data_IF_828276912066
#
_entry.id   IF_828276912066
#
_cell.length_a   1.000
_cell.length_b   1.000
_cell.length_c   1.000
_cell.angle_alpha   90.00
_cell.angle_beta   90.00
_cell.angle_gamma   90.00
#
_symmetry.space_group_name_H-M   'P 1'
#
loop_
_entity.id
_entity.type
_entity.pdbx_description
1 polymer ?
#
# COMPACT_ATOMS: atom_id res chain seq x y z
N UNK A 1 -7.79 -41.68 5.28
CA UNK A 1 -6.46 -40.58 5.23
C UNK A 1 -6.26 -40.40 6.61
N UNK A 2 -4.68 -40.60 6.92
CA UNK A 2 -4.19 -40.03 7.70
C UNK A 2 -4.39 -38.24 7.76
N UNK A 3 -5.25 -37.26 8.19
CA UNK A 3 -4.82 -35.97 8.31
C UNK A 3 -3.25 -35.47 8.69
N UNK A 4 -2.65 -35.06 7.79
CA UNK A 4 -1.58 -34.56 8.44
C UNK A 4 -1.21 -33.32 9.44
N UNK A 5 -0.46 -33.84 10.02
CA UNK A 5 -0.58 -32.97 11.39
C UNK A 5 -0.09 -31.45 11.20
N UNK A 6 -1.00 -30.21 11.58
CA UNK A 6 -0.78 -29.09 11.65
C UNK A 6 0.06 -28.74 12.85
N UNK A 7 0.83 -28.04 12.80
CA UNK A 7 1.49 -27.00 13.84
C UNK A 7 0.94 -26.13 14.57
N UNK A 8 0.15 -26.32 15.80
CA UNK A 8 -0.57 -24.99 16.28
C UNK A 8 0.13 -24.34 16.24
N UNK A 9 -0.69 -22.75 15.84
CA UNK A 9 0.42 -21.34 15.70
C UNK A 9 -0.04 -21.05 17.11
N UNK A 10 0.45 -20.99 18.38
CA UNK A 10 0.38 -20.61 19.51
C UNK A 10 0.80 -19.08 19.19
N UNK A 11 -0.16 -18.50 19.39
CA UNK A 11 -0.09 -16.69 19.26
C UNK A 11 -0.12 -16.15 20.92
N UNK A 12 1.02 -15.83 21.27
CA UNK A 12 1.63 -15.04 22.78
C UNK A 12 0.49 -14.23 22.73
N UNK A 13 -0.59 -14.59 23.54
CA UNK A 13 -1.75 -13.06 23.65
C UNK A 13 -0.90 -12.05 24.79
N UNK A 14 -0.53 -11.26 24.68
CA UNK A 14 0.04 -9.91 25.52
C UNK A 14 -1.08 -9.68 26.58
N UNK A 15 -1.94 -10.54 27.64
CA UNK A 15 -3.13 -10.00 28.40
C UNK A 15 -3.07 -9.21 29.66
N UNK A 16 -1.39 -8.41 29.42
CA UNK A 16 -0.99 -7.80 30.68
C UNK A 16 -1.84 -6.15 30.49
N UNK A 17 -2.86 -6.20 30.66
CA UNK A 17 -3.40 -5.12 30.58
C UNK A 17 -4.30 -4.88 30.98
N UNK A 18 -4.17 -6.06 32.47
CA UNK A 18 -4.90 -5.58 33.83
C UNK A 18 -4.21 -5.72 34.52
N UNK A 19 -3.15 -4.81 35.48
CA UNK A 19 -2.06 -5.50 36.81
C UNK A 19 -2.81 -4.62 38.00
N UNK A 20 -2.53 -5.36 38.61
CA UNK A 20 -3.10 -4.59 40.41
C UNK A 20 -2.93 -3.52 40.15
N UNK A 21 -1.77 -2.40 39.82
CA UNK A 21 -0.58 -1.11 39.85
C UNK A 21 -1.25 -0.03 38.54
N UNK A 22 -2.18 -0.66 37.93
CA UNK A 22 -2.18 0.19 36.53
C UNK A 22 -1.20 -0.15 35.30
N UNK A 23 -1.93 0.14 34.29
CA UNK A 23 -1.08 0.03 32.88
C UNK A 23 -0.11 0.67 33.08
N UNK A 24 1.25 -0.27 33.28
CA UNK A 24 2.82 0.81 32.84
C UNK A 24 2.61 1.04 31.77
N UNK A 25 2.80 2.24 31.43
CA UNK A 25 2.80 2.27 29.98
C UNK A 25 4.41 2.83 29.92
N UNK A 26 5.25 1.57 29.02
CA UNK A 26 6.78 1.67 29.04
C UNK A 26 6.66 2.35 27.97
N UNK A 27 7.28 3.76 28.30
CA UNK A 27 7.78 4.97 26.73
C UNK A 27 8.98 4.20 26.79
N UNK A 28 9.16 3.34 25.78
CA UNK A 28 10.74 3.57 25.12
C UNK A 28 11.09 4.60 24.52
N UNK A 29 11.53 4.90 24.80
CA UNK A 29 12.14 6.73 24.06
C UNK A 29 12.84 5.84 22.62
N UNK A 30 12.42 6.28 21.42
CA UNK A 30 12.79 6.42 20.04
C UNK A 30 14.07 7.68 20.01
N UNK A 31 15.23 7.10 20.35
CA UNK A 31 16.23 8.37 19.96
C UNK A 31 17.05 8.14 18.57
N UNK A 32 16.48 7.11 18.41
CA UNK A 32 17.29 6.88 16.52
C UNK A 32 16.76 5.94 15.58
N UNK A 33 16.28 6.38 14.39
CA UNK A 33 15.85 5.61 13.29
C UNK A 33 17.02 4.78 12.39
N UNK A 34 17.14 3.56 12.31
CA UNK A 34 18.53 2.75 11.39
C UNK A 34 19.74 3.10 12.08
N UNK A 35 20.16 3.63 13.59
CA UNK A 35 21.34 4.10 14.33
C UNK A 35 21.78 6.05 13.69
N UNK A 36 20.44 6.63 13.12
CA UNK A 36 20.70 7.84 12.87
C UNK A 36 19.71 8.43 14.26
N UNK A 37 20.40 9.78 14.71
CA UNK A 37 19.90 10.21 16.21
C UNK A 37 18.25 11.27 15.13
N UNK A 38 17.56 10.79 15.75
CA UNK A 38 15.66 11.87 15.39
C UNK A 38 16.66 13.18 15.61
N UNK A 39 17.39 13.46 16.36
CA UNK A 39 17.57 14.85 16.64
C UNK A 39 18.49 15.51 15.25
N UNK A 40 19.25 14.56 15.04
CA UNK A 40 19.97 15.02 14.28
C UNK A 40 19.21 15.12 12.41
N UNK A 41 18.13 14.18 12.68
CA UNK A 41 17.06 14.27 11.18
C UNK A 41 16.59 15.43 10.90
N UNK A 42 15.83 16.04 12.50
CA UNK A 42 15.19 17.29 12.43
C UNK A 42 16.30 18.47 12.35
N UNK A 43 17.11 18.29 13.13
CA UNK A 43 17.73 19.64 13.01
C UNK A 43 18.62 19.65 11.21
N UNK A 44 18.79 18.52 10.91
CA UNK A 44 19.09 18.84 8.92
C UNK A 44 18.14 19.50 8.25
N UNK A 45 17.13 18.53 8.45
CA UNK A 45 15.96 18.44 7.29
C UNK A 45 14.94 19.24 7.98
N UNK A 46 14.49 19.90 8.91
CA UNK A 46 13.41 20.31 9.47
C UNK A 46 12.29 19.58 10.05
N UNK A 47 11.43 20.19 10.87
CA UNK A 47 10.07 19.52 11.78
C UNK A 47 9.05 19.85 11.21
N UNK A 48 7.92 19.29 10.45
CA UNK A 48 8.23 17.41 10.35
C UNK A 48 8.76 17.54 9.52
N UNK A 49 9.28 16.31 9.26
CA UNK A 49 10.04 15.44 8.41
C UNK A 49 9.68 14.19 8.18
N UNK A 50 9.66 13.57 6.90
CA UNK A 50 9.58 12.00 6.84
C UNK A 50 10.64 11.23 6.47
N UNK A 51 10.71 10.29 7.17
CA UNK A 51 12.27 9.21 7.10
C UNK A 51 11.52 7.66 7.17
N UNK A 52 12.63 7.44 5.50
CA UNK A 52 12.30 6.14 5.15
C UNK A 52 13.35 5.52 5.59
N UNK A 53 13.29 3.91 5.59
CA UNK A 53 14.24 3.00 6.09
C UNK A 53 14.36 1.92 4.84
N UNK A 54 15.78 2.24 3.76
CA UNK A 54 16.21 1.32 3.14
C UNK A 54 16.03 -0.30 3.41
N UNK A 55 16.76 -0.56 4.64
CA UNK A 55 16.68 -1.40 4.79
C UNK A 55 15.37 -2.30 5.53
N UNK A 56 14.88 -1.87 5.78
CA UNK A 56 13.15 -1.79 6.42
C UNK A 56 12.85 -2.48 5.06
N UNK A 57 12.57 -2.14 3.91
CA UNK A 57 11.97 -1.60 2.92
C UNK A 57 12.55 -2.74 2.38
N UNK A 58 13.45 -3.29 2.19
CA UNK A 58 14.32 -4.83 1.46
C UNK A 58 14.13 -5.60 2.53
N UNK A 59 13.93 -5.24 3.67
CA UNK A 59 13.65 -7.02 4.49
C UNK A 59 12.44 -7.53 4.16
N UNK A 60 11.44 -6.01 4.23
CA UNK A 60 9.93 -6.68 3.89
C UNK A 60 9.51 -7.15 2.51
N UNK A 61 9.87 -6.75 2.04
CA UNK A 61 10.18 -7.54 0.33
C UNK A 61 10.41 -9.12 0.26
N UNK A 62 11.91 -9.59 0.91
CA UNK A 62 12.74 -9.97 1.08
C UNK A 62 12.07 -11.28 1.46
N UNK A 63 11.46 -11.13 2.82
CA UNK A 63 10.62 -11.48 3.83
C UNK A 63 9.41 -12.34 2.89
N UNK A 64 8.58 -11.21 2.22
CA UNK A 64 6.92 -11.38 1.67
C UNK A 64 7.84 -12.49 0.27
N UNK A 65 8.25 -12.14 -0.78
CA UNK A 65 8.94 -13.14 -1.44
C UNK A 65 9.04 -14.55 -1.38
N UNK A 66 9.85 -14.47 0.03
CA UNK A 66 10.58 -15.95 0.11
C UNK A 66 9.02 -16.54 0.92
N UNK A 67 7.71 -16.04 1.62
CA UNK A 67 6.82 -16.58 2.37
C UNK A 67 5.72 -16.83 1.32
N UNK A 68 6.04 -16.14 -0.09
CA UNK A 68 5.26 -17.22 -1.47
C UNK A 68 6.12 -18.33 -1.94
N UNK A 69 7.23 -17.89 -2.04
CA UNK A 69 8.45 -18.95 -3.35
C UNK A 69 8.65 -19.76 -2.48
N UNK A 70 8.61 -20.25 -1.15
CA UNK A 70 8.75 -21.26 -0.65
C UNK A 70 7.53 -22.32 -0.23
N UNK A 71 6.15 -21.37 -1.19
CA UNK A 71 5.06 -22.30 -1.23
C UNK A 71 4.31 -22.44 -2.90
N UNK A 72 5.07 -21.64 -3.51
CA UNK A 72 4.59 -21.62 -4.96
C UNK A 72 5.78 -21.73 -5.86
N UNK A 73 5.72 -22.56 -7.02
CA UNK A 73 6.72 -21.85 -7.80
C UNK A 73 7.01 -21.16 -8.57
N UNK A 74 6.49 -20.09 -8.58
CA UNK A 74 6.28 -19.42 -9.84
C UNK A 74 5.25 -18.50 -9.19
N UNK A 75 6.48 -16.78 -8.51
CA UNK A 75 5.44 -15.91 -7.81
C UNK A 75 6.13 -14.74 -8.29
N UNK A 76 5.74 -13.51 -8.85
CA UNK A 76 6.16 -11.98 -9.26
C UNK A 76 5.37 -11.27 -7.49
N UNK A 77 5.96 -10.29 -7.37
CA UNK A 77 5.54 -8.94 -6.66
C UNK A 77 5.82 -7.73 -7.83
N UNK A 78 4.83 -7.08 -7.57
CA UNK A 78 4.11 -5.99 -8.39
C UNK A 78 4.17 -4.85 -7.45
N UNK A 79 5.71 -3.74 -7.47
CA UNK A 79 5.05 -2.67 -6.58
C UNK A 79 3.82 -1.74 -7.04
N UNK A 80 2.65 -1.75 -6.11
CA UNK A 80 2.28 -0.85 -6.21
C UNK A 80 2.27 0.93 -5.97
N UNK A 81 2.60 1.11 -7.09
CA UNK A 81 3.14 3.17 -6.84
C UNK A 81 2.43 3.92 -6.54
N UNK A 82 0.99 3.68 -6.46
CA UNK A 82 -0.60 4.45 -5.28
C UNK A 82 0.16 4.55 -4.03
N UNK A 83 0.89 3.59 -3.62
CA UNK A 83 1.04 2.99 -2.17
C UNK A 83 2.44 4.42 -1.77
N UNK A 84 3.08 4.61 -2.40
CA UNK A 84 4.27 5.06 -2.51
C UNK A 84 5.14 5.33 -3.99
N UNK A 85 5.07 6.90 -4.43
CA UNK A 85 5.75 7.06 -6.16
C UNK A 85 6.66 7.68 -6.09
N UNK A 86 7.45 7.84 -4.79
CA UNK A 86 9.08 8.17 -4.79
C UNK A 86 10.09 7.28 -5.53
N UNK A 87 10.53 8.12 -6.45
CA UNK A 87 11.59 7.45 -7.47
C UNK A 87 12.37 6.79 -6.59
N UNK A 88 12.99 7.14 -5.26
CA UNK A 88 14.25 6.31 -4.83
C UNK A 88 13.41 5.04 -4.37
N UNK A 89 11.68 5.22 -3.58
CA UNK A 89 11.18 4.09 -3.41
C UNK A 89 10.95 2.96 -4.31
N UNK A 90 10.34 3.07 -5.44
CA UNK A 90 10.36 2.28 -6.30
C UNK A 90 11.45 2.22 -7.12
N UNK A 91 12.64 2.74 -7.04
CA UNK A 91 13.99 2.01 -7.84
C UNK A 91 14.53 0.96 -6.67
N UNK A 92 14.22 0.73 -5.51
CA UNK A 92 14.66 0.02 -4.28
C UNK A 92 13.69 -1.22 -4.53
N UNK A 93 12.33 -1.09 -4.75
CA UNK A 93 11.37 -2.08 -5.30
C UNK A 93 12.63 -2.99 -6.49
N UNK A 94 12.41 -2.33 -7.48
CA UNK A 94 12.49 -2.56 -8.73
C UNK A 94 13.86 -3.15 -8.89
N UNK A 95 15.13 -2.62 -8.13
CA UNK A 95 16.54 -3.53 -7.67
C UNK A 95 16.26 -4.71 -7.04
N UNK A 96 15.20 -4.44 -6.21
CA UNK A 96 15.05 -6.03 -5.31
C UNK A 96 13.83 -7.17 -6.51
N UNK A 97 13.66 -6.73 -7.72
CA UNK A 97 13.26 -7.89 -8.86
C UNK A 97 11.45 -7.25 -8.69
N UNK A 98 10.77 -6.46 -8.32
CA UNK A 98 9.59 -6.41 -8.37
C UNK A 98 9.22 -5.18 -9.88
N UNK A 99 8.05 -5.80 -10.16
CA UNK A 99 7.37 -5.23 -11.60
C UNK A 99 6.99 -3.88 -10.98
N UNK A 100 6.52 -3.34 -11.86
CA UNK A 100 5.27 -1.97 -11.50
C UNK A 100 4.08 -2.20 -11.76
N UNK A 101 3.24 -2.13 -10.55
CA UNK A 101 1.36 -1.79 -10.56
C UNK A 101 1.14 -0.14 -10.60
N UNK A 102 1.15 0.03 -11.84
CA UNK A 102 0.26 1.70 -12.30
C UNK A 102 -1.69 2.10 -12.16
N UNK A 103 -1.78 2.66 -11.84
CA UNK A 103 -3.32 3.10 -11.95
C UNK A 103 -3.70 4.18 -12.69
N UNK A 104 -2.66 4.63 -13.54
CA UNK A 104 -2.38 6.17 -13.90
C UNK A 104 -1.19 6.20 -15.03
N UNK A 105 -1.55 7.20 -16.48
CA UNK A 105 -0.75 7.76 -17.17
C UNK A 105 0.32 8.24 -16.18
N UNK A 106 0.61 9.19 -15.44
CA UNK A 106 1.40 9.67 -14.73
C UNK A 106 2.23 8.47 -13.78
N UNK A 107 1.73 7.75 -13.42
CA UNK A 107 2.46 6.39 -12.81
C UNK A 107 3.16 5.74 -13.60
N UNK A 108 2.23 5.56 -15.10
CA UNK A 108 3.08 4.88 -15.65
C UNK A 108 4.50 5.44 -16.41
N UNK A 109 4.12 6.49 -17.34
CA UNK A 109 5.35 7.56 -17.25
C UNK A 109 6.43 7.33 -16.12
N UNK A 110 6.08 7.39 -14.63
CA UNK A 110 7.24 7.32 -13.70
C UNK A 110 7.78 5.96 -13.89
N UNK A 111 7.47 4.38 -14.65
CA UNK A 111 7.43 3.59 -13.84
C UNK A 111 8.35 3.55 -15.36
N UNK A 112 8.09 3.64 -16.27
CA UNK A 112 9.23 4.12 -17.55
C UNK A 112 10.89 4.44 -16.95
N UNK A 113 10.27 5.88 -16.29
CA UNK A 113 11.20 6.74 -16.05
C UNK A 113 11.94 6.27 -14.94
N UNK A 114 11.80 5.45 -14.52
CA UNK A 114 12.57 4.56 -13.39
C UNK A 114 12.74 3.62 -14.04
N UNK A 115 12.97 3.05 -15.01
CA UNK A 115 13.73 2.02 -16.20
C UNK A 115 13.19 0.88 -16.19
N UNK A 116 12.07 0.56 -15.62
CA UNK A 116 10.85 -0.40 -15.68
C UNK A 116 10.53 -1.08 -17.24
N UNK A 117 11.12 -2.46 -17.68
CA UNK A 117 10.50 -2.59 -19.07
C UNK A 117 9.17 -2.54 -18.91
N UNK A 118 8.56 -2.22 -20.01
CA UNK A 118 7.24 -2.14 -20.56
C UNK A 118 6.23 -3.65 -20.03
N UNK A 119 7.01 -4.83 -20.51
CA UNK A 119 6.26 -6.17 -20.19
C UNK A 119 6.48 -6.71 -18.48
N UNK A 120 7.15 -5.37 -17.91
CA UNK A 120 7.24 -5.58 -16.32
C UNK A 120 6.29 -4.50 -15.79
N UNK A 121 5.30 -3.73 -16.52
CA UNK A 121 4.23 -3.00 -16.27
C UNK A 121 3.02 -3.34 -16.29
N UNK A 122 2.40 -3.51 -15.00
CA UNK A 122 0.72 -3.90 -15.34
C UNK A 122 -0.03 -2.55 -14.76
N UNK A 123 -0.63 -2.37 -15.75
CA UNK A 123 -1.47 -1.04 -16.05
C UNK A 123 -3.31 -1.53 -15.90
N UNK A 124 -3.24 -1.16 -14.28
CA UNK A 124 -4.41 -1.08 -13.57
C UNK A 124 -5.85 0.35 -13.94
N UNK A 125 -6.58 0.06 -12.79
CA UNK A 125 -7.58 1.28 -13.20
C UNK A 125 -8.83 1.62 -13.83
N UNK A 126 -9.29 2.36 -13.28
CA UNK A 126 -10.95 2.18 -14.47
C UNK A 126 -10.74 3.80 -15.15
N UNK A 127 -9.73 4.56 -15.19
CA UNK A 127 -9.61 5.64 -16.23
C UNK A 127 -8.19 5.51 -16.94
N UNK A 128 -8.57 4.78 -18.24
CA UNK A 128 -7.33 5.20 -18.89
C UNK A 128 -7.23 5.37 -20.22
N UNK A 129 -6.38 6.76 -20.42
CA UNK A 129 -6.42 7.79 -21.42
C UNK A 129 -5.39 6.86 -22.84
N UNK A 130 -6.57 7.43 -24.18
CA UNK A 130 -5.93 6.72 -25.00
C UNK A 130 -4.39 6.54 -25.90
N UNK A 131 -3.98 7.59 -25.23
CA UNK A 131 -2.02 7.78 -25.22
C UNK A 131 -1.32 7.23 -24.62
N UNK A 132 -2.48 6.84 -22.99
CA UNK A 132 -1.49 5.76 -22.32
C UNK A 132 -1.51 4.11 -23.09
N UNK A 133 -2.90 3.89 -23.03
CA UNK A 133 -3.02 2.66 -23.76
C UNK A 133 -2.06 2.24 -25.18
N UNK A 134 -2.43 3.26 -25.47
CA UNK A 134 -1.39 3.36 -26.88
C UNK A 134 0.20 2.70 -26.73
N UNK A 135 0.50 3.96 -25.89
CA UNK A 135 2.03 3.72 -25.06
C UNK A 135 2.27 2.06 -24.37
N UNK A 136 1.67 1.72 -23.74
CA UNK A 136 1.25 0.34 -23.15
C UNK A 136 1.03 -0.61 -24.41
N UNK A 137 0.88 -0.80 -25.00
CA UNK A 137 0.46 -1.50 -25.91
C UNK A 137 1.63 -2.02 -27.21
N UNK A 138 2.45 -0.25 -27.41
CA UNK A 138 3.43 -0.55 -27.66
C UNK A 138 4.68 -1.22 -26.88
N UNK A 139 4.91 -0.61 -25.28
CA UNK A 139 5.52 -1.28 -24.95
C UNK A 139 5.03 -3.07 -24.77
N UNK A 140 4.51 -3.08 -24.57
CA UNK A 140 3.96 -5.09 -24.70
C UNK A 140 3.64 -5.11 -22.79
N UNK A 141 3.18 -4.10 -22.12
CA UNK A 141 2.50 -4.13 -21.13
C UNK A 141 1.30 -4.75 -20.98
N UNK A 142 1.15 -4.99 -19.44
CA UNK A 142 -0.60 -6.36 -18.73
C UNK A 142 -0.93 -4.77 -19.01
N UNK A 143 -2.02 -5.26 -19.57
CA UNK A 143 -3.49 -3.94 -19.39
C UNK A 143 -4.57 -4.93 -18.88
N UNK A 144 -4.86 -4.52 -17.35
CA UNK A 144 -5.91 -5.06 -16.89
C UNK A 144 -7.03 -4.29 -17.48
N UNK A 145 -8.27 -4.84 -17.77
CA UNK A 145 -9.37 -4.13 -18.69
C UNK A 145 -11.14 -4.24 -16.78
N UNK A 146 -10.91 -2.88 -16.81
CA UNK A 146 -11.71 -3.20 -16.30
C UNK A 146 -13.57 -2.60 -16.64
N UNK A 147 -13.88 -2.65 -18.06
CA UNK A 147 -15.17 -2.17 -18.08
C UNK A 147 -15.06 -1.91 -19.73
N UNK A 148 -16.20 -2.72 -20.00
CA UNK A 148 -16.75 -2.63 -21.80
C UNK A 148 -16.19 -1.89 -22.85
N UNK A 149 -16.60 -0.08 -22.24
CA UNK A 149 -15.80 0.54 -22.58
C UNK A 149 -14.17 0.67 -23.43
N UNK A 150 -13.73 0.47 -22.17
CA UNK A 150 -12.37 0.25 -22.18
C UNK A 150 -11.98 -0.73 -22.74
N UNK A 151 -12.39 -2.06 -23.17
CA UNK A 151 -12.27 -3.28 -23.73
C UNK A 151 -12.48 -2.88 -25.38
N UNK A 152 -13.90 -2.01 -25.51
CA UNK A 152 -13.87 -1.75 -27.17
C UNK A 152 -12.80 -0.62 -27.46
N UNK A 153 -12.62 0.09 -26.64
CA UNK A 153 -11.17 1.16 -26.78
C UNK A 153 -9.99 0.59 -27.44
N UNK A 154 -9.68 -0.54 -26.23
CA UNK A 154 -8.43 -1.08 -26.70
C UNK A 154 -8.29 -2.14 -27.97
N UNK A 155 -9.57 -2.58 -27.98
CA UNK A 155 -9.56 -3.13 -29.24
C UNK A 155 -9.50 -2.06 -30.47
N UNK A 156 -9.92 -1.15 -30.35
CA UNK A 156 -9.53 -0.10 -32.17
C UNK A 156 -8.35 0.77 -31.58
N UNK A 157 -7.57 0.86 -30.92
CA UNK A 157 -6.14 1.07 -30.57
C UNK A 157 -5.18 0.16 -30.94
N UNK A 158 -5.48 -1.05 -30.64
CA UNK A 158 -4.85 -2.57 -31.16
C UNK A 158 -4.97 -2.62 -32.51
N UNK A 159 -6.03 -2.52 -33.28
CA UNK A 159 -6.56 -2.11 -34.08
C UNK A 159 -5.66 -1.52 -35.58
N UNK A 160 -5.51 0.07 -35.12
CA UNK A 160 -5.27 1.07 -35.64
C UNK A 160 -3.69 0.80 -35.21
N UNK A 161 -2.92 0.57 -34.79
CA UNK A 161 -1.59 0.56 -34.62
C UNK A 161 -1.42 -0.46 -34.95
N UNK A 162 -1.75 -1.90 -35.62
CA UNK A 162 -1.21 -2.96 -35.99
C UNK A 162 -0.75 -3.98 -34.93
N UNK A 163 -0.98 -3.63 -33.75
CA UNK A 163 -0.46 -4.44 -33.21
C UNK A 163 -1.11 -5.59 -32.08
N UNK A 164 -0.95 -6.66 -31.16
CA UNK A 164 -1.79 -7.03 -30.64
C UNK A 164 -1.16 -6.77 -29.08
N UNK A 165 -2.76 -6.20 -28.28
CA UNK A 165 -2.72 -5.76 -26.97
C UNK A 165 -2.89 -7.14 -26.10
N UNK A 166 -1.49 -7.54 -25.24
CA UNK A 166 -1.77 -8.44 -24.01
C UNK A 166 -2.37 -7.68 -22.89
N UNK A 167 -3.59 -8.51 -22.59
CA UNK A 167 -4.68 -8.29 -22.15
C UNK A 167 -4.99 -8.92 -20.91
N UNK A 168 -5.51 -8.55 -19.58
CA UNK A 168 -6.30 -9.45 -18.72
C UNK A 168 -7.46 -8.59 -18.52
N UNK A 169 -8.48 -9.71 -17.47
CA UNK A 169 -10.15 -8.45 -16.93
C UNK A 169 -9.57 -8.77 -15.45
N UNK A 170 -10.21 -7.59 -14.94
CA UNK A 170 -10.29 -7.29 -13.34
C UNK A 170 -11.75 -8.42 -13.45
N UNK A 171 -11.62 -9.00 -12.34
CA UNK A 171 -13.07 -9.45 -12.03
C UNK A 171 -13.24 -9.51 -10.42
N UNK A 172 -14.65 -8.69 -10.29
CA UNK A 172 -15.22 -8.68 -8.80
C UNK A 172 -15.94 -9.55 -8.59
N UNK A 173 -16.30 -10.20 -7.39
CA UNK A 173 -16.89 -11.24 -6.78
C UNK A 173 -17.62 -10.90 -5.48
N UNK A 174 -18.71 -11.82 -5.16
CA UNK A 174 -18.79 -12.02 -3.92
C UNK A 174 -17.80 -12.74 -3.03
N UNK A 175 -16.85 -12.82 -1.92
CA UNK A 175 -15.82 -13.17 -1.14
C UNK A 175 -17.36 -13.96 0.61
N UNK A 176 -18.20 -13.55 0.41
CA UNK A 176 -18.79 -13.94 1.73
C UNK A 176 -18.23 -13.31 3.38
N UNK A 177 -17.35 -12.29 3.01
CA UNK A 177 -16.70 -12.23 4.08
C UNK A 177 -17.10 -10.45 4.23
N UNK A 178 -16.92 -9.53 2.97
CA UNK A 178 -16.17 -8.11 2.60
C UNK A 178 -17.09 -8.17 1.99
N UNK A 179 -17.80 -6.60 2.04
CA UNK A 179 -18.73 -5.92 0.96
C UNK A 179 -18.11 -6.06 -0.13
N UNK A 180 -18.82 -6.05 -1.56
CA UNK A 180 -18.22 -6.52 -2.88
C UNK A 180 -17.33 -5.15 -3.49
N UNK A 181 -16.55 -5.38 -4.04
CA UNK A 181 -15.93 -4.14 -5.10
C UNK A 181 -16.50 -4.39 -5.83
N UNK A 182 -17.54 -4.03 -6.32
CA UNK A 182 -18.30 -4.37 -7.03
C UNK A 182 -18.07 -2.80 -8.55
N UNK A 183 -17.69 -2.02 -8.17
CA UNK A 183 -17.43 -0.35 -8.62
C UNK A 183 -16.60 -1.10 -9.61
N UNK A 184 -16.03 -1.91 -10.07
CA UNK A 184 -14.43 -2.10 -10.42
C UNK A 184 -14.37 -3.63 -11.51
N UNK A 185 -14.20 -4.16 -12.37
CA UNK A 185 -14.31 -5.08 -13.28
C UNK A 185 -15.17 -5.84 -13.54
N UNK A 186 -15.53 -6.91 -13.90
CA UNK A 186 -16.63 -7.48 -14.00
C UNK A 186 -17.10 -8.56 -13.25
N UNK A 187 -18.18 -8.68 -13.23
CA UNK A 187 -18.62 -9.46 -11.90
C UNK A 187 -18.85 -11.09 -12.43
N UNK A 188 -17.99 -11.90 -11.34
CA UNK A 188 -18.41 -13.36 -11.67
C UNK A 188 -19.66 -13.82 -12.17
N UNK A 189 -20.54 -14.06 -11.13
CA UNK A 189 -21.45 -14.28 -10.54
C UNK A 189 -22.90 -14.48 -11.58
N UNK A 190 -22.61 -12.88 -12.19
CA UNK A 190 -23.55 -12.65 -13.28
C UNK A 190 -23.39 -13.21 -14.97
N UNK A 191 -21.87 -13.26 -14.50
CA UNK A 191 -21.82 -13.88 -15.90
C UNK A 191 -20.72 -13.14 -17.04
N UNK A 192 -20.88 -11.64 -15.74
CA UNK A 192 -19.89 -10.53 -17.37
C UNK A 192 -18.64 -11.07 -17.29
N UNK A 193 -17.66 -11.22 -16.15
CA UNK A 193 -16.88 -11.83 -16.63
C UNK A 193 -16.30 -12.72 -17.35
N UNK A 194 -17.31 -13.50 -18.02
CA UNK A 194 -17.14 -14.66 -18.50
C UNK A 194 -17.30 -14.27 -20.28
N UNK A 195 -18.45 -13.31 -20.47
CA UNK A 195 -18.69 -12.60 -21.54
C UNK A 195 -17.25 -11.74 -21.78
N UNK A 196 -17.06 -10.79 -20.83
CA UNK A 196 -15.72 -10.10 -21.46
C UNK A 196 -14.27 -11.04 -21.74
N UNK A 197 -13.90 -12.39 -21.30
CA UNK A 197 -13.54 -13.60 -21.68
C UNK A 197 -13.76 -13.85 -23.25
N UNK A 198 -14.86 -14.06 -23.52
CA UNK A 198 -15.19 -14.67 -24.61
C UNK A 198 -15.30 -13.75 -25.81
N UNK A 199 -15.38 -12.14 -25.46
CA UNK A 199 -15.30 -11.53 -26.67
C UNK A 199 -13.66 -11.06 -26.81
N UNK A 200 -12.64 -10.89 -25.92
CA UNK A 200 -11.84 -11.02 -25.92
C UNK A 200 -10.71 -12.18 -26.65
N UNK A 201 -11.63 -13.41 -27.01
CA UNK A 201 -10.80 -14.21 -27.09
C UNK A 201 -11.15 -14.64 -28.33
N UNK A 202 -12.31 -14.44 -28.92
CA UNK A 202 -12.71 -13.91 -30.17
C UNK A 202 -11.92 -12.57 -31.16
N UNK A 203 -11.62 -12.10 -30.57
CA UNK A 203 -10.66 -11.02 -31.19
C UNK A 203 -9.51 -11.13 -31.89
N UNK A 204 -9.08 -10.40 -33.14
CA UNK A 204 -7.61 -11.19 -33.61
C UNK A 204 -6.46 -10.28 -32.64
N UNK A 205 -6.95 -9.14 -32.45
CA UNK A 205 -6.09 -8.09 -31.83
C UNK A 205 -5.68 -7.46 -30.04
N UNK A 206 -6.47 -9.17 -29.01
CA UNK A 206 -6.00 -9.02 -28.42
C UNK A 206 -5.66 -10.94 -27.51
N UNK A 207 -5.10 -10.67 -27.38
CA UNK A 207 -4.15 -11.80 -26.20
C UNK A 207 -4.09 -11.74 -24.92
N UNK A 208 -5.72 -12.86 -24.56
CA UNK A 208 -6.00 -12.98 -22.98
C UNK A 208 -4.92 -13.97 -22.46
N UNK A 209 -3.96 -12.92 -21.64
CA UNK A 209 -2.95 -13.52 -20.74
C UNK A 209 -2.84 -13.97 -19.42
N UNK A 210 -3.84 -13.23 -18.99
CA UNK A 210 -4.56 -13.21 -17.31
C UNK A 210 -5.68 -13.21 -16.72
N UNK A 211 -5.76 -13.28 -15.65
CA UNK A 211 -6.87 -12.82 -14.84
C UNK A 211 -6.31 -12.15 -13.51
N UNK A 212 -7.48 -11.02 -13.33
CA UNK A 212 -7.11 -9.98 -12.28
C UNK A 212 -8.06 -9.92 -11.27
N UNK A 213 -7.99 -9.88 -9.69
CA UNK A 213 -8.75 -9.61 -8.81
C UNK A 213 -7.97 -8.72 -7.79
N UNK A 214 -8.99 -8.00 -6.83
CA UNK A 214 -8.27 -6.79 -6.28
C UNK A 214 -9.77 -6.77 -5.15
N UNK A 215 -9.81 -7.51 -4.20
CA UNK A 215 -11.30 -7.93 -3.19
C UNK A 215 -10.89 -6.68 -2.43
N UNK A 216 -10.14 -6.22 -1.32
CA UNK A 216 -10.40 -4.74 -0.94
C UNK A 216 -8.67 -4.52 -0.41
N UNK A 217 -9.01 -3.65 0.70
CA UNK A 217 -7.68 -2.91 1.52
C UNK A 217 -7.75 -3.18 2.90
N UNK A 218 -6.28 -3.61 3.41
CA UNK A 218 -6.62 -3.94 4.88
C UNK A 218 -6.94 -4.94 5.27
N UNK A 219 -7.66 -5.98 4.15
CA UNK A 219 -7.97 -7.21 4.39
C UNK A 219 -7.46 -8.37 5.95
N UNK A 220 -8.22 -8.58 6.52
CA UNK A 220 -8.00 -9.65 7.87
C UNK A 220 -8.63 -10.47 7.43
N UNK A 221 -8.90 -10.92 6.62
CA UNK A 221 -9.57 -12.58 6.71
C UNK A 221 -8.29 -12.89 5.37
N UNK A 222 -8.12 -14.53 5.44
CA UNK A 222 -7.19 -15.56 4.98
C UNK A 222 -8.02 -16.09 4.20
N UNK A 223 -9.14 -16.65 4.83
CA UNK A 223 -10.39 -17.01 3.87
C UNK A 223 -10.82 -16.31 2.44
N UNK A 224 -11.01 -15.27 2.50
CA UNK A 224 -11.50 -14.24 1.42
C UNK A 224 -10.31 -14.54 0.60
N UNK A 225 -8.87 -14.69 0.73
CA UNK A 225 -8.49 -15.02 -0.45
C UNK A 225 -8.40 -15.97 -0.87
N UNK A 226 -8.60 -17.23 -0.04
CA UNK A 226 -8.94 -18.50 -0.65
C UNK A 226 -10.04 -18.90 -2.04
N UNK A 227 -10.81 -18.17 -1.09
CA UNK A 227 -12.47 -17.78 -2.12
C UNK A 227 -11.90 -17.07 -3.60
N UNK A 228 -10.80 -15.93 -3.41
CA UNK A 228 -10.75 -15.31 -4.41
C UNK A 228 -9.54 -16.08 -5.98
N UNK A 229 -9.07 -16.74 -4.87
CA UNK A 229 -8.01 -17.67 -5.78
C UNK A 229 -9.01 -18.74 -6.19
N UNK A 230 -10.13 -19.44 -5.60
CA UNK A 230 -11.03 -20.66 -6.24
C UNK A 230 -11.65 -19.88 -7.69
N UNK A 231 -12.01 -18.86 -7.09
CA UNK A 231 -13.43 -18.32 -8.35
C UNK A 231 -11.95 -17.88 -10.11
N UNK A 232 -10.85 -17.12 -9.52
CA UNK A 232 -9.80 -17.29 -10.46
C UNK A 232 -9.41 -18.51 -11.38
N UNK A 233 -9.21 -19.43 -10.89
CA UNK A 233 -8.64 -20.93 -11.26
C UNK A 233 -9.65 -21.23 -12.15
N UNK A 234 -11.21 -21.56 -11.31
CA UNK A 234 -12.12 -22.00 -12.10
C UNK A 234 -12.30 -21.00 -13.39
N UNK A 235 -12.05 -20.22 -13.50
CA UNK A 235 -12.03 -19.22 -14.81
C UNK A 235 -11.03 -19.63 -15.58
N UNK A 236 -10.03 -19.73 -15.12
CA UNK A 236 -8.70 -19.98 -15.93
C UNK A 236 -8.63 -21.55 -16.25
N UNK A 237 -9.51 -22.59 -15.62
CA UNK A 237 -9.98 -23.68 -16.08
C UNK A 237 -11.05 -23.99 -17.00
N UNK A 238 -12.17 -22.88 -16.98
CA UNK A 238 -12.90 -22.76 -18.26
C UNK A 238 -12.61 -22.11 -19.51
N UNK A 239 -11.55 -21.08 -19.15
CA UNK A 239 -11.10 -21.03 -20.56
C UNK A 239 -10.18 -21.75 -21.39
N UNK A 240 -9.48 -22.41 -20.43
CA UNK A 240 -8.63 -23.30 -20.94
C UNK A 240 -9.60 -24.74 -21.72
N UNK A 241 -10.88 -25.13 -21.16
CA UNK A 241 -11.83 -26.46 -21.74
C UNK A 241 -12.40 -26.04 -22.53
N UNK A 242 -13.28 -24.50 -22.39
CA UNK A 242 -14.43 -23.94 -23.65
C UNK A 242 -13.83 -23.32 -24.67
N UNK A 243 -12.43 -22.64 -24.14
CA UNK A 243 -12.26 -21.38 -25.48
C UNK A 243 -10.66 -22.05 -25.88
N UNK A 244 -10.07 -23.25 -25.21
CA UNK A 244 -8.85 -23.72 -25.63
C UNK A 244 -7.78 -22.65 -25.42
N UNK A 245 -8.01 -21.34 -24.70
CA UNK A 245 -7.07 -20.71 -24.00
C UNK A 245 -6.02 -20.35 -22.97
N UNK A 246 -5.29 -21.06 -22.99
CA UNK A 246 -4.54 -21.05 -21.53
C UNK A 246 -4.51 -19.90 -20.51
N UNK A 247 -4.25 -19.40 -19.09
CA UNK A 247 -4.27 -18.33 -18.53
C UNK A 247 -2.39 -18.28 -18.03
N UNK A 248 -1.59 -17.38 -18.13
CA UNK A 248 -0.23 -16.96 -18.30
C UNK A 248 -0.27 -16.93 -16.43
N UNK A 249 -0.99 -16.05 -16.53
CA UNK A 249 -0.77 -15.35 -14.50
C UNK A 249 -2.27 -15.31 -14.05
N UNK A 250 -2.47 -15.13 -12.93
CA UNK A 250 -3.36 -15.22 -11.70
C UNK A 250 -2.82 -14.23 -11.07
N UNK A 251 -3.34 -12.56 -11.06
CA UNK A 251 -3.22 -11.42 -10.19
C UNK A 251 -4.03 -11.34 -9.07
N UNK A 252 -3.39 -11.89 -8.12
CA UNK A 252 -4.54 -11.91 -6.54
C UNK A 252 -4.56 -10.30 -5.97
N UNK A 253 -3.43 -9.24 -6.81
CA UNK A 253 -3.67 -8.02 -6.25
C UNK A 253 -3.30 -7.85 -5.52
N UNK A 254 -3.31 -6.62 -4.56
CA UNK A 254 -2.64 -6.51 -2.98
C UNK A 254 -3.87 -6.55 -1.70
N UNK A 255 -3.93 -5.19 -1.10
CA UNK A 255 -5.10 -5.18 0.60
C UNK A 255 -4.23 -6.16 1.46
N UNK A 256 -2.96 -6.74 1.30
CA UNK A 256 -2.28 -7.23 2.56
C UNK A 256 -1.79 -6.05 3.42
N UNK A 257 -2.60 -6.10 4.89
CA UNK A 257 -2.76 -5.59 6.04
C UNK A 257 -0.99 -5.26 6.22
N UNK A 258 -0.87 -3.93 7.21
CA UNK A 258 0.49 -3.64 8.09
C UNK A 258 -0.15 -3.82 9.95
N UNK A 259 0.70 -4.33 10.53
CA UNK A 259 0.40 -4.28 11.49
C UNK A 259 0.65 -2.62 12.33
N UNK A 260 -0.56 -1.83 11.42
CA UNK A 260 -0.59 -0.30 12.25
C UNK A 260 -2.36 -1.51 12.79
N UNK A 261 -2.27 -0.19 13.95
CA UNK A 261 -3.61 -0.55 14.92
C UNK A 261 -5.05 0.33 13.64
N UNK A 262 -5.80 0.03 13.26
CA UNK A 262 -7.13 0.77 12.49
C UNK A 262 -7.61 1.00 13.99
N UNK A 263 -8.40 2.35 13.84
CA UNK A 263 -8.86 3.45 14.70
C UNK A 263 -10.37 2.91 15.12
N UNK A 264 -10.32 2.55 16.29
CA UNK A 264 -11.44 2.01 16.93
C UNK A 264 -11.19 0.74 17.66
N UNK A 265 -9.93 0.24 17.14
CA UNK A 265 -9.83 -1.02 17.34
C UNK A 265 -9.68 -1.55 18.64
N UNK A 266 -9.95 -2.00 19.55
CA UNK A 266 -9.63 -2.80 20.83
C UNK A 266 -8.04 -3.21 21.32
N UNK A 267 -7.88 -4.29 20.34
CA UNK A 267 -6.40 -4.47 20.08
C UNK A 267 -5.33 -4.32 18.81
N UNK A 268 -4.05 -4.28 19.45
CA UNK A 268 -3.34 -3.50 18.49
C UNK A 268 -2.95 -4.43 17.67
N UNK A 269 -3.09 -3.64 16.44
CA UNK A 269 -2.34 -4.66 15.02
C UNK A 269 -1.38 -5.85 14.88
N UNK A 270 -0.69 -5.63 15.65
CA UNK A 270 0.79 -6.44 15.93
C UNK A 270 -0.49 -8.29 16.61
N UNK A 271 -1.48 -8.10 16.87
CA UNK A 271 -2.05 -9.57 17.51
C UNK A 271 -3.48 -9.46 16.81
N UNK A 272 -3.61 -9.15 15.98
CA UNK A 272 -5.22 -8.98 15.22
C UNK A 272 -4.78 -9.46 13.70
N UNK A 273 -3.66 -8.45 13.20
CA UNK A 273 -2.78 -8.94 11.89
C UNK A 273 -3.07 -10.12 11.20
N UNK A 274 -3.26 -10.91 10.44
CA UNK A 274 -2.41 -12.76 9.83
C UNK A 274 -1.32 -12.09 9.01
N UNK A 275 -0.42 -13.25 9.64
CA UNK A 275 0.90 -13.04 8.73
C UNK A 275 0.94 -13.07 7.02
N UNK A 276 1.85 -12.43 6.73
CA UNK A 276 2.69 -12.85 4.96
C UNK A 276 2.26 -14.66 4.59
N UNK A 277 2.80 -15.42 5.89
CA UNK A 277 3.19 -16.30 5.88
C UNK A 277 1.62 -17.39 5.91
N UNK A 278 0.71 -17.00 5.86
CA UNK A 278 -0.78 -17.56 6.60
C UNK A 278 -1.69 -17.24 5.18
N UNK A 279 -1.48 -15.77 4.25
CA UNK A 279 -2.28 -15.67 3.32
C UNK A 279 -1.41 -16.37 1.94
N UNK A 280 -0.11 -16.66 2.26
CA UNK A 280 0.71 -17.09 1.38
C UNK A 280 0.63 -18.82 1.25
N UNK A 281 0.50 -19.01 2.22
CA UNK A 281 -0.63 -20.63 2.67
C UNK A 281 -1.87 -20.83 1.73
N UNK A 282 -2.79 -20.05 2.29
CA UNK A 282 -3.89 -19.64 1.32
C UNK A 282 -3.87 -20.06 0.15
N UNK A 283 -3.31 -19.31 -0.07
CA UNK A 283 -3.24 -18.55 -1.81
C UNK A 283 -2.91 -20.11 -2.32
N UNK A 284 -1.23 -20.12 -2.26
CA UNK A 284 -0.70 -21.51 -3.14
C UNK A 284 -1.33 -22.69 -2.93
N UNK A 285 -1.55 -23.05 -1.52
CA UNK A 285 -2.32 -24.37 -1.49
C UNK A 285 -3.39 -24.29 -2.49
N UNK A 286 -4.47 -23.36 -2.66
CA UNK A 286 -5.53 -23.12 -3.29
C UNK A 286 -5.40 -23.46 -4.65
N UNK A 287 -4.11 -22.77 -4.94
CA UNK A 287 -4.01 -22.52 -6.48
C UNK A 287 -3.43 -24.04 -7.04
N UNK A 288 -2.64 -24.18 -6.44
CA UNK A 288 -1.81 -26.11 -6.00
C UNK A 288 -3.11 -27.46 -6.13
N UNK A 289 -4.41 -27.29 -5.85
CA UNK A 289 -5.44 -28.00 -5.42
C UNK A 289 -6.47 -27.41 -6.75
N UNK A 290 -6.12 -26.44 -7.44
CA UNK A 290 -7.48 -26.34 -8.40
C UNK A 290 -7.27 -27.02 -9.69
N UNK A 291 -5.88 -28.00 -9.37
CA UNK A 291 -6.65 -28.98 -10.98
C UNK A 291 -5.43 -28.82 -11.82
N UNK A 292 -5.28 -27.74 -11.82
CA UNK A 292 -4.30 -27.00 -12.92
C UNK A 292 -2.95 -28.20 -13.20
N UNK A 293 -2.23 -29.05 -14.06
CA UNK A 293 -1.41 -29.73 -14.67
C UNK A 293 0.10 -28.79 -14.31
N UNK A 294 1.02 -29.98 -13.75
CA UNK A 294 2.68 -28.89 -12.59
C UNK A 294 2.83 -28.14 -13.64
N UNK A 295 3.22 -28.57 -15.37
CA UNK A 295 3.50 -28.09 -15.81
C UNK A 295 3.12 -26.16 -16.41
N UNK A 296 1.83 -26.43 -16.42
CA UNK A 296 0.69 -25.43 -16.96
C UNK A 296 0.54 -24.26 -15.16
N UNK A 297 1.46 -24.60 -14.60
CA UNK A 297 0.68 -23.75 -13.46
C UNK A 297 0.76 -22.12 -13.46
N UNK A 298 0.03 -21.34 -13.20
CA UNK A 298 -0.19 -19.63 -13.94
C UNK A 298 1.34 -19.47 -12.88
N UNK A 299 1.57 -18.17 -13.58
CA UNK A 299 2.51 -17.43 -12.98
C UNK A 299 1.68 -16.45 -11.83
N UNK A 300 1.64 -16.69 -10.27
CA UNK A 300 0.95 -15.92 -9.01
C UNK A 300 2.04 -14.65 -9.20
N UNK A 301 1.02 -13.35 -9.58
CA UNK A 301 1.04 -12.19 -9.03
C UNK A 301 0.49 -11.51 -7.93
N UNK A 302 1.15 -10.61 -7.21
CA UNK A 302 0.79 -10.08 -5.97
C UNK A 302 1.48 -8.21 -6.31
N UNK A 303 0.13 -7.51 -6.22
CA UNK A 303 0.23 -6.12 -6.58
C UNK A 303 0.57 -5.70 -4.58
N UNK A 304 1.92 -5.87 -4.23
CA UNK A 304 2.02 -5.54 -2.81
C UNK A 304 2.06 -4.12 -2.64
N UNK A 305 1.24 -3.42 -1.45
CA UNK A 305 1.92 -1.97 -0.88
C UNK A 305 2.09 -1.82 0.14
N UNK A 306 0.84 -1.61 1.15
CA UNK A 306 1.21 -1.49 2.29
C UNK A 306 1.87 -2.52 2.90
N UNK A 307 1.65 -3.67 3.12
CA UNK A 307 2.75 -4.74 4.05
C UNK A 307 4.00 -4.26 3.72
N UNK A 308 4.66 -4.11 2.64
CA UNK A 308 6.21 -4.05 1.81
C UNK A 308 7.04 -2.49 2.40
N UNK A 309 6.01 -1.44 2.71
CA UNK A 309 6.47 0.02 3.10
C UNK A 309 5.74 0.43 4.41
N UNK A 310 4.84 0.05 5.00
CA UNK A 310 4.50 1.00 6.17
C UNK A 310 5.03 0.92 7.31
N UNK A 311 5.82 0.03 7.97
CA UNK A 311 6.37 -0.11 8.89
C UNK A 311 8.13 0.01 8.71
N UNK A 312 8.51 0.70 7.24
CA UNK A 312 9.59 1.06 7.09
C UNK A 312 9.33 2.86 7.15
N UNK A 313 8.41 3.38 7.46
CA UNK A 313 8.29 4.93 7.08
C UNK A 313 7.83 5.48 8.35
N UNK A 314 8.34 6.49 8.78
CA UNK A 314 8.31 7.18 9.78
C UNK A 314 7.94 8.64 9.95
N UNK A 315 7.49 9.76 10.64
CA UNK A 315 7.25 11.14 10.85
C UNK A 315 8.01 11.40 12.14
N UNK A 316 8.44 12.21 11.45
CA UNK A 316 9.40 12.75 13.02
C UNK A 316 9.11 14.70 13.20
N UNK A 317 8.01 14.93 14.21
CA UNK A 317 7.37 16.35 14.16
C UNK A 317 7.71 16.70 15.44
N UNK A 318 7.48 18.07 15.93
CA UNK A 318 7.86 18.64 17.34
C UNK A 318 6.48 19.30 17.64
N UNK A 319 6.46 19.13 19.05
CA UNK A 319 5.55 19.88 20.16
C UNK A 319 5.64 21.19 19.88
N UNK A 320 4.31 22.16 19.16
CA UNK A 320 4.04 23.20 19.28
C UNK A 320 3.73 23.86 21.00
N UNK A 321 2.91 23.36 21.26
CA UNK A 321 2.13 24.17 22.24
C UNK A 321 1.38 22.97 23.06
N UNK A 322 1.00 22.77 24.79
CA UNK A 322 0.38 22.27 25.41
C UNK A 322 -0.99 23.41 25.99
N UNK A 323 -2.08 22.90 25.64
CA UNK A 323 -3.44 23.38 26.76
C UNK A 323 -4.03 22.24 27.55
N UNK A 324 -5.64 22.90 27.92
CA UNK A 324 -6.33 22.07 28.60
C UNK A 324 -7.58 22.70 27.80
N UNK A 325 -8.20 21.70 27.52
CA UNK A 325 -9.60 21.85 26.88
C UNK A 325 -10.74 21.89 28.24
N UNK A 326 -11.54 22.25 27.57
CA UNK A 326 -12.92 23.13 28.27
C UNK A 326 -13.50 21.65 29.68
N UNK A 327 -13.07 20.50 28.67
CA UNK A 327 -14.01 19.46 29.47
C UNK A 327 -12.37 19.21 30.51
N UNK A 328 -11.40 19.61 30.76
CA UNK A 328 -10.06 19.57 31.69
C UNK A 328 -9.23 18.33 30.87
N UNK A 329 -8.80 17.72 29.79
CA UNK A 329 -8.14 17.12 29.32
C UNK A 329 -6.88 17.98 28.78
N UNK A 330 -5.66 16.99 28.65
CA UNK A 330 -5.05 18.00 28.28
C UNK A 330 -5.00 17.66 26.50
N UNK A 331 -4.48 18.90 25.80
CA UNK A 331 -4.42 18.74 24.57
C UNK A 331 -2.86 18.81 24.05
N UNK A 332 -2.52 18.57 23.46
CA UNK A 332 -0.81 19.08 22.64
C UNK A 332 -0.65 19.40 21.15
N UNK A 333 -0.83 20.43 20.63
CA UNK A 333 -0.76 20.79 19.23
C UNK A 333 0.90 20.14 18.83
N UNK A 334 1.21 19.62 17.87
CA UNK A 334 2.23 19.32 16.77
C UNK A 334 2.06 20.40 15.86
N UNK A 335 3.30 20.18 15.06
CA UNK A 335 3.86 20.62 13.93
C UNK A 335 2.86 19.60 12.19
N UNK A 336 2.61 18.81 12.73
CA UNK A 336 1.98 18.32 11.79
C UNK A 336 0.43 17.64 11.96
N UNK A 337 -0.26 17.79 10.86
CA UNK A 337 -1.57 17.52 10.86
C UNK A 337 -1.85 16.52 9.55
N UNK A 338 -3.48 16.08 9.95
CA UNK A 338 -3.98 15.64 9.04
C UNK A 338 -3.43 15.50 7.66
N UNK A 339 -3.56 17.10 7.08
CA UNK A 339 -2.60 17.32 5.59
C UNK A 339 -1.68 16.29 5.64
N UNK A 340 -0.85 16.24 6.03
CA UNK A 340 0.50 14.89 5.91
C UNK A 340 0.46 13.62 6.29
N UNK A 341 -0.52 13.73 7.20
CA UNK A 341 -0.19 12.27 8.38
C UNK A 341 -1.93 11.83 7.64
N UNK A 342 -2.15 11.92 6.36
CA UNK A 342 -3.56 11.15 5.94
C UNK A 342 -3.92 9.95 6.59
N UNK A 343 -3.22 9.24 7.19
CA UNK A 343 -4.14 7.74 7.30
C UNK A 343 -4.44 7.69 8.83
N UNK A 344 -3.85 9.08 9.90
CA UNK A 344 -4.54 9.09 10.81
C UNK A 344 -5.73 9.13 10.73
N UNK A 345 -6.81 9.26 9.74
CA UNK A 345 -8.13 8.95 9.84
C UNK A 345 -8.55 7.17 9.58
N UNK A 346 -7.68 6.12 9.45
CA UNK A 346 -7.86 4.91 9.18
C UNK A 346 -7.07 4.25 10.70
N UNK A 347 -5.83 4.98 11.16
CA UNK A 347 -5.25 4.58 12.12
C UNK A 347 -4.94 4.88 13.60
N UNK A 348 -4.91 4.10 14.51
CA UNK A 348 -4.36 4.77 15.80
C UNK A 348 -2.48 4.42 16.29
N UNK A 349 -1.95 5.19 14.84
CA UNK A 349 -0.76 5.31 14.67
C UNK A 349 -0.15 5.24 16.00
N UNK A 350 1.21 4.25 16.04
CA UNK A 350 2.16 4.58 17.51
C UNK A 350 2.87 5.60 17.60
N UNK A 351 3.31 6.18 18.58
CA UNK A 351 3.73 7.89 18.80
C UNK A 351 4.66 6.90 19.65
N UNK A 352 6.40 7.44 19.35
CA UNK A 352 6.67 7.68 20.52
C UNK A 352 7.83 8.83 20.77
N UNK A 353 8.10 9.14 22.16
CA UNK A 353 8.92 10.45 22.39
C UNK A 353 10.41 10.11 21.77
N UNK A 354 11.29 11.52 21.33
CA UNK A 354 12.90 11.37 21.03
C UNK A 354 13.57 11.27 22.14
N UNK A 355 13.22 11.46 23.66
CA UNK A 355 14.00 12.23 24.57
C UNK A 355 13.35 10.69 26.13
N UNK A 356 14.20 10.49 26.72
CA UNK A 356 13.67 10.25 27.84
C UNK A 356 13.02 11.04 28.86
N UNK A 357 11.36 10.50 29.43
CA UNK A 357 11.08 11.30 29.98
C UNK A 357 10.27 10.61 31.41
N UNK A 358 9.89 11.51 32.08
CA UNK A 358 9.06 11.07 33.28
C UNK A 358 8.13 9.78 33.51
N UNK A 359 8.22 9.08 34.21
CA UNK A 359 7.05 8.12 34.29
C UNK A 359 5.65 8.26 34.96
N UNK A 360 5.82 9.49 34.87
CA UNK A 360 3.89 10.35 34.96
C UNK A 360 3.32 10.77 33.70
N UNK A 361 2.15 10.08 33.07
CA UNK A 361 1.96 10.49 32.16
C UNK A 361 0.41 10.65 31.77
N UNK A 362 -0.23 11.72 31.15
CA UNK A 362 -1.98 11.72 31.11
C UNK A 362 -2.54 11.21 30.09
N UNK A 363 -3.67 11.31 29.62
CA UNK A 363 -4.36 11.11 28.83
C UNK A 363 -4.56 12.57 28.07
N UNK A 364 -4.07 12.43 26.78
CA UNK A 364 -3.97 13.67 25.65
C UNK A 364 -4.35 13.32 24.54
N UNK A 365 -4.78 14.81 24.05
CA UNK A 365 -5.55 14.67 23.02
C UNK A 365 -4.67 15.21 22.25
N UNK A 366 -3.93 14.38 21.16
CA UNK A 366 -2.89 15.42 19.95
C UNK A 366 -3.59 15.62 18.87
N UNK A 367 -3.29 17.57 18.41
CA UNK A 367 -3.79 17.77 17.68
C UNK A 367 -2.77 18.60 16.70
N UNK A 368 -3.40 18.51 15.39
CA UNK A 368 -2.28 18.73 14.53
C UNK A 368 -2.37 20.72 14.22
N UNK A 369 -1.71 21.28 13.06
CA UNK A 369 -1.29 22.68 13.04
C UNK A 369 -2.38 23.19 12.41
N UNK A 370 -3.73 22.82 11.90
CA UNK A 370 -4.50 23.21 10.96
C UNK A 370 -5.59 23.71 11.92
N UNK A 371 -5.91 24.66 10.78
CA UNK A 371 -6.80 26.05 11.54
C UNK A 371 -8.67 24.72 10.76
N UNK A 372 -8.34 23.76 11.39
CA UNK A 372 -9.39 23.07 10.89
C UNK A 372 -9.64 22.14 12.52
N UNK A 373 -10.86 22.17 12.20
CA UNK A 373 -11.30 20.82 13.65
C UNK A 373 -11.29 19.00 13.79
N UNK A 374 -11.06 19.22 12.58
CA UNK A 374 -10.51 17.86 12.36
C UNK A 374 -9.58 17.57 12.39
N UNK A 375 -8.22 18.29 12.03
CA UNK A 375 -7.22 17.95 12.60
C UNK A 375 -6.43 17.34 13.95
N UNK A 376 -6.95 16.49 14.08
CA UNK A 376 -6.64 15.34 15.49
C UNK A 376 -6.05 14.38 14.98
N UNK A 377 -4.79 14.10 15.25
CA UNK A 377 -3.99 13.19 15.33
C UNK A 377 -4.63 11.95 15.94
N UNK A 378 -4.66 11.78 16.80
CA UNK A 378 -5.25 11.15 18.19
C UNK A 378 -5.93 11.77 19.35
N UNK A 379 -7.14 10.94 18.62
CA UNK A 379 -8.25 11.30 20.23
C UNK A 379 -8.17 10.97 21.61
N UNK A 380 -7.25 10.23 22.01
CA UNK A 380 -6.50 9.81 23.23
C UNK A 380 -5.33 8.80 22.74
N UNK A 381 -4.53 9.50 24.05
CA UNK A 381 -2.48 8.61 24.06
C UNK A 381 -2.57 8.94 25.50
N UNK A 382 -1.85 8.14 25.94
CA UNK A 382 -1.01 8.97 26.79
C UNK A 382 0.03 8.93 26.63
N UNK A 383 0.83 10.61 26.96
CA UNK A 383 1.63 11.33 26.96
C UNK A 383 2.37 11.39 28.48
N UNK A 384 3.89 11.35 28.46
CA UNK A 384 4.56 12.68 29.74
C UNK A 384 4.11 13.81 29.59
N UNK A 385 4.63 14.81 29.95
CA UNK A 385 4.38 16.06 29.43
C UNK A 385 5.70 16.42 28.61
N UNK A 386 5.36 17.22 27.93
CA UNK A 386 5.95 17.73 26.88
C UNK A 386 6.08 19.04 26.89
N UNK A 387 7.13 19.65 26.21
CA UNK A 387 7.71 20.56 26.33
C UNK A 387 7.54 21.05 24.69
N UNK A 388 7.17 22.53 24.62
CA UNK A 388 7.47 23.21 22.85
C UNK A 388 8.80 22.59 22.52
N UNK A 389 9.19 22.28 21.35
CA UNK A 389 10.21 21.76 20.63
C UNK A 389 10.79 20.20 20.88
N UNK A 390 9.70 19.40 21.84
CA UNK A 390 9.72 18.41 22.34
C UNK A 390 9.77 17.30 20.64
N UNK A 391 10.42 16.35 20.47
CA UNK A 391 10.40 15.62 19.27
C UNK A 391 9.48 14.45 19.58
N UNK A 392 8.82 14.02 19.13
CA UNK A 392 7.87 12.76 18.56
C UNK A 392 7.78 12.45 17.68
N UNK A 393 8.01 10.59 17.14
CA UNK A 393 8.43 10.12 16.47
C UNK A 393 6.80 9.07 15.74
N UNK A 394 6.29 9.62 14.93
CA UNK A 394 5.24 8.49 14.58
C UNK A 394 5.71 7.39 13.41
N UNK A 395 5.19 6.02 13.58
CA UNK A 395 5.79 5.24 13.45
C UNK A 395 4.61 4.35 11.84
N UNK A 396 4.90 3.55 11.38
CA UNK A 396 4.70 2.99 10.38
C UNK A 396 3.42 3.73 9.53
N UNK A 397 3.79 4.75 8.67
CA UNK A 397 3.75 6.08 7.78
C UNK A 397 4.58 5.88 6.37
N UNK A 398 4.87 4.92 6.32
CA UNK A 398 5.53 5.08 4.88
C UNK A 398 4.51 4.21 3.40
N UNK A 399 3.29 4.02 3.61
CA UNK A 399 2.31 4.05 2.85
C UNK A 399 1.38 5.13 2.68
N UNK A 400 0.85 5.88 1.47
CA UNK A 400 -0.48 6.45 1.21
C UNK A 400 -0.34 7.26 2.21
N UNK A 401 0.44 8.21 2.53
CA UNK A 401 0.61 9.52 3.13
C UNK A 401 1.13 10.26 2.29
N UNK A 402 2.95 9.90 1.99
CA UNK A 402 2.69 10.85 0.32
C UNK A 402 2.31 11.21 -0.34
N UNK A 403 1.43 10.18 -1.03
CA UNK A 403 0.39 10.17 -2.35
C UNK A 403 -0.70 10.72 -2.06
N UNK A 404 -1.43 11.05 -0.59
CA UNK A 404 -2.73 11.36 -0.32
C UNK A 404 -2.69 12.27 0.11
N UNK A 405 -0.99 12.99 0.47
CA UNK A 405 -1.38 14.72 0.89
C UNK A 405 -2.23 15.53 0.36
N UNK A 406 -2.44 16.44 1.65
CA UNK A 406 -3.18 17.54 1.16
C UNK A 406 -2.43 19.09 0.79
N UNK A 407 -2.47 19.65 0.14
CA UNK A 407 -2.14 20.89 -0.19
C UNK A 407 -2.50 22.26 0.72
N UNK A 408 -2.94 22.40 1.72
CA UNK A 408 -3.57 23.19 2.85
C UNK A 408 -2.98 23.83 3.82
N UNK A 409 -2.40 25.17 4.17
CA UNK A 409 -2.19 25.74 5.30
C UNK A 409 -0.94 25.64 5.44
N UNK A 410 0.14 24.16 5.35
CA UNK A 410 1.03 24.46 5.63
C UNK A 410 1.90 23.65 4.41
N UNK A 411 3.04 23.91 3.95
CA UNK A 411 3.60 23.02 2.62
C UNK A 411 4.08 21.46 2.91
N UNK A 412 3.99 20.82 2.13
CA UNK A 412 4.62 19.59 2.48
C UNK A 412 5.97 19.22 2.70
N UNK A 413 6.68 18.33 3.44
CA UNK A 413 7.90 18.62 4.05
C UNK A 413 8.65 17.51 3.38
N UNK A 414 9.55 18.03 3.66
CA UNK A 414 10.82 16.53 3.45
C UNK A 414 10.53 15.66 3.38
N UNK A 415 11.40 14.73 2.58
CA UNK A 415 11.16 13.07 2.60
C UNK A 415 12.78 12.62 2.21
N UNK A 416 13.55 11.93 3.37
CA UNK A 416 14.52 11.48 3.18
C UNK A 416 14.46 10.27 3.74
N UNK A 417 15.46 9.08 3.21
CA UNK A 417 15.99 7.77 3.06
C UNK A 417 17.40 7.58 3.54
N UNK A 418 17.13 6.73 4.53
CA UNK A 418 18.14 5.96 5.33
C UNK A 418 19.05 5.30 4.40
N UNK A 419 20.03 4.81 4.10
CA UNK A 419 20.75 4.17 3.52
C UNK A 419 21.07 2.75 3.99
N UNK A 420 21.62 1.74 3.29
CA UNK A 420 22.12 0.46 4.25
C UNK A 420 23.40 0.37 5.16
N UNK A 421 23.79 1.60 4.86
CA UNK A 421 25.46 2.07 5.54
C UNK A 421 24.56 3.24 6.68
N UNK A 422 23.54 3.64 6.52
CA UNK A 422 23.30 4.73 7.43
C UNK A 422 23.61 6.05 6.88
N UNK A 423 23.76 6.48 6.11
CA UNK A 423 23.96 7.58 5.47
C UNK A 423 22.29 8.17 4.84
N UNK A 424 22.22 9.48 5.14
CA UNK A 424 21.12 9.60 4.92
C UNK A 424 20.92 10.51 3.81
N UNK A 425 19.52 10.61 2.49
CA UNK A 425 19.38 10.89 1.90
C UNK A 425 18.11 12.00 1.39
N UNK A 426 18.62 13.02 0.95
CA UNK A 426 17.24 14.01 0.73
C UNK A 426 16.99 13.56 -0.38
N UNK A 427 15.39 12.64 -0.43
CA UNK A 427 14.56 12.20 -1.97
C UNK A 427 13.47 13.11 -2.06
N UNK A 428 13.24 13.95 -1.33
CA UNK A 428 12.35 14.80 -1.86
C UNK A 428 12.57 16.36 -0.70
N UNK A 429 12.50 17.17 -1.85
CA UNK A 429 12.82 18.61 -0.90
C UNK A 429 11.68 18.71 -0.60
N UNK A 430 11.05 19.74 0.75
CA UNK A 430 10.25 20.69 1.21
C UNK A 430 9.94 21.77 0.11
N UNK A 431 8.71 21.85 0.49
CA UNK A 431 7.95 22.84 -0.80
C UNK A 431 8.07 24.25 0.05
N UNK A 432 8.22 25.01 -0.71
CA UNK A 432 8.37 26.48 -0.85
C UNK A 432 7.41 27.10 -1.55
N UNK A 433 7.19 28.55 -1.26
CA UNK A 433 5.95 29.64 -1.95
C UNK A 433 6.65 29.59 -3.44
N UNK A 434 7.56 29.60 -4.23
CA UNK A 434 8.03 29.16 -5.26
C UNK A 434 7.62 28.06 -6.22
N UNK A 435 7.67 27.18 -5.07
CA UNK A 435 7.24 25.75 -5.94
C UNK A 435 5.70 25.57 -6.09
N UNK A 436 4.71 26.46 -5.17
CA UNK A 436 3.66 26.13 -5.64
C UNK A 436 2.93 27.40 -6.12
N UNK A 437 3.81 28.68 -6.38
CA UNK A 437 3.04 29.65 -7.52
C UNK A 437 3.83 28.66 -8.80
N UNK A 438 4.52 28.19 -9.32
CA UNK A 438 5.03 27.64 -10.10
C UNK A 438 4.08 27.71 -11.26
N UNK A 439 2.72 26.85 -11.30
CA UNK A 439 1.68 26.80 -11.91
C UNK A 439 0.85 28.09 -11.88
N UNK A 440 0.85 29.27 -11.05
CA UNK A 440 0.10 30.28 -11.05
C UNK A 440 0.67 31.36 -12.58
N UNK A 441 -0.77 31.91 -13.01
CA UNK A 441 -0.50 32.72 -13.77
C UNK A 441 -1.54 33.91 -13.39
N UNK A 442 -1.11 34.97 -13.37
CA UNK A 442 -1.65 36.56 -13.11
C UNK A 442 -1.52 36.65 -14.60
N UNK A 443 -3.58 37.37 -14.54
CA UNK A 443 -3.74 37.59 -16.00
C UNK A 443 -3.28 39.25 -15.64
N UNK A 444 -3.20 39.94 -17.18
CA UNK A 444 -2.55 40.99 -17.17
C UNK A 444 -3.15 42.19 -16.93
N UNK A 445 -4.95 42.30 -16.55
CA UNK A 445 -5.42 43.04 -15.74
C UNK A 445 -5.52 43.34 -14.30
N UNK A 446 -4.70 42.42 -13.43
CA UNK A 446 -4.48 42.25 -12.32
C UNK A 446 -2.88 42.23 -12.14
N UNK A 447 -2.06 42.51 -13.05
CA UNK A 447 -1.03 43.07 -13.03
C UNK A 447 -0.55 44.50 -12.49
#
# INVERSE_FOLDING_TARGET
MKQKYERPTIRKMNTGFMNKFGTRTDFDPVSGIDGVPVKNLSDEYGSPVFVLSERQIRKNYQASVRSFKTRYPKVQFAWSYKTNYLNAVCRIFHQEGSWAEVVSGFEYHKAIGNGVAGNHIIFNGPDKKVDDITLAIENGSLIHIDHFDELYQIIRIADKIGKIAKVAIRVNFDTGVYPIWDRFGFNYENGQAWNAISKIAADKNLELVGLHCHIGTFMLSVSAYKIAATKLCDLALRCKTELKKTIEYLDLGGGFPSTNTLKGAYLPGVDTVPSVEEFAEAIASTILNAGFNHNELPLLILESGRVLIDDAGYLIGSVIANKRLSDGRRATIVDFGINILFTSSWYDHKISIAKEAGQYTEETVLFGPLCMNIDVVRESINLPLLEPNDLLVVHKVGAYNMTQWMQFINMRPAVVLIDLQGKTHLIRKPENLQYLELTEQLPEHLK
#
